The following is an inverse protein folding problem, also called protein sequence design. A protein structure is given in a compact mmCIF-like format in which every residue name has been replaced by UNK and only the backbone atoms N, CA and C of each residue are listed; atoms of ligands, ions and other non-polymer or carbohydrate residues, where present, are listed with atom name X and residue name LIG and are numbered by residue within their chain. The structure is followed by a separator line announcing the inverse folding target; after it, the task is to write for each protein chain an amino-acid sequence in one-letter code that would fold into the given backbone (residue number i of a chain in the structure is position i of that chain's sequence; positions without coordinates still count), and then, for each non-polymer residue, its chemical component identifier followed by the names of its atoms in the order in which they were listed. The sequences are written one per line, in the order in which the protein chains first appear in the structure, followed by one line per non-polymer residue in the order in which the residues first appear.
data_IF_126409890500
#
_entry.id   IF_126409890500
#
_cell.length_a   1.000
_cell.length_b   1.000
_cell.length_c   1.000
_cell.angle_alpha   90.00
_cell.angle_beta   90.00
_cell.angle_gamma   90.00
#
_symmetry.space_group_name_H-M   'P 1'
#
loop_
_entity.id
_entity.type
_entity.pdbx_description
1 polymer ?
#
# COMPACT_ATOMS: atom_id res chain seq x y z
N UNK A 1 -31.97 11.53 3.32
CA UNK A 1 -31.25 11.00 3.08
C UNK A 1 -30.16 10.95 4.92
N UNK A 2 -30.28 9.75 5.14
CA UNK A 2 -29.63 10.44 6.84
C UNK A 2 -28.80 9.14 6.82
N UNK A 3 -27.32 9.28 7.11
CA UNK A 3 -26.38 8.41 7.50
C UNK A 3 -26.30 8.16 9.14
N UNK A 4 -26.60 8.88 10.12
CA UNK A 4 -26.59 8.41 11.78
C UNK A 4 -24.93 8.78 11.67
N UNK A 5 -24.39 9.05 11.18
CA UNK A 5 -22.66 9.54 11.51
C UNK A 5 -22.40 10.99 11.51
N UNK A 6 -21.77 11.79 12.39
CA UNK A 6 -21.82 13.35 12.86
C UNK A 6 -20.52 13.63 11.87
N UNK A 7 -19.60 12.86 11.11
CA UNK A 7 -18.83 13.16 10.40
C UNK A 7 -19.45 13.36 9.03
N UNK A 8 -20.46 12.84 8.85
CA UNK A 8 -21.29 13.13 7.23
C UNK A 8 -22.15 14.56 7.48
N UNK A 9 -22.46 15.48 8.71
CA UNK A 9 -23.22 16.40 8.76
C UNK A 9 -23.11 17.60 7.71
N UNK A 10 -21.79 17.88 7.35
CA UNK A 10 -21.42 18.61 6.34
C UNK A 10 -20.82 18.48 5.34
N UNK A 11 -20.50 17.10 5.26
CA UNK A 11 -19.80 16.40 3.54
C UNK A 11 -20.94 16.00 2.95
N UNK A 12 -22.12 15.17 3.39
CA UNK A 12 -23.19 15.01 2.46
C UNK A 12 -24.12 15.95 1.92
N UNK A 13 -24.21 17.49 2.66
CA UNK A 13 -25.46 18.30 2.05
C UNK A 13 -24.45 19.40 1.22
N UNK A 14 -22.92 19.12 1.39
CA UNK A 14 -21.79 19.62 0.34
C UNK A 14 -22.69 18.71 -1.06
N UNK A 15 -22.10 17.69 -1.06
CA UNK A 15 -22.42 16.64 -2.08
C UNK A 15 -23.78 16.93 -2.62
N UNK A 16 -24.59 16.32 -2.03
CA UNK A 16 -25.81 16.89 -2.74
C UNK A 16 -26.23 18.43 -3.66
N UNK A 17 -25.40 19.15 -2.39
CA UNK A 17 -25.23 20.63 -3.42
C UNK A 17 -24.63 20.04 -4.84
N UNK A 18 -23.37 19.65 -4.97
CA UNK A 18 -22.80 19.39 -6.02
C UNK A 18 -23.32 18.73 -7.15
N UNK A 19 -24.16 17.48 -6.94
CA UNK A 19 -24.73 16.81 -7.85
C UNK A 19 -26.20 17.16 -8.11
N UNK A 20 -27.00 18.17 -7.29
CA UNK A 20 -27.82 19.12 -8.31
C UNK A 20 -27.31 20.07 -8.93
N UNK A 21 -26.57 20.55 -8.11
CA UNK A 21 -25.57 21.66 -9.75
C UNK A 21 -25.19 21.09 -10.87
N UNK A 22 -24.89 19.63 -10.86
CA UNK A 22 -24.42 19.42 -12.31
C UNK A 22 -26.27 18.74 -12.98
N UNK A 23 -27.25 18.31 -12.13
CA UNK A 23 -27.89 17.12 -12.44
C UNK A 23 -28.77 18.13 -13.07
N UNK A 24 -29.46 19.69 -12.52
CA UNK A 24 -30.35 20.41 -12.56
C UNK A 24 -30.34 22.22 -13.01
N UNK A 25 -28.64 22.06 -12.65
CA UNK A 25 -28.48 23.75 -12.79
C UNK A 25 -27.28 23.87 -13.82
N UNK A 26 -27.26 23.48 -14.63
CA UNK A 26 -26.33 23.50 -15.96
C UNK A 26 -25.07 23.96 -15.54
N UNK A 27 -24.44 23.32 -14.31
CA UNK A 27 -23.60 23.61 -13.58
C UNK A 27 -22.00 23.15 -14.09
N UNK A 28 -21.92 23.98 -15.54
CA UNK A 28 -20.40 23.40 -16.38
C UNK A 28 -20.09 24.90 -16.98
N UNK A 29 -18.66 25.21 -16.70
CA UNK A 29 -17.96 24.82 -15.82
C UNK A 29 -18.26 24.67 -14.02
N UNK A 30 -18.30 23.93 -13.39
CA UNK A 30 -18.23 23.68 -12.21
C UNK A 30 -17.97 24.97 -11.10
N UNK A 31 -19.45 25.61 -10.64
CA UNK A 31 -18.95 26.44 -9.33
C UNK A 31 -19.73 25.81 -7.87
N UNK A 32 -18.97 26.64 -7.23
CA UNK A 32 -18.21 26.45 -5.85
C UNK A 32 -20.49 26.61 -5.18
N UNK A 33 -20.89 25.41 -4.55
CA UNK A 33 -22.39 25.41 -4.28
C UNK A 33 -23.31 26.75 -3.23
N UNK A 34 -21.93 26.78 -2.46
CA UNK A 34 -22.27 27.81 -1.44
C UNK A 34 -21.52 29.31 -1.91
N UNK A 35 -20.87 29.39 -2.97
CA UNK A 35 -20.32 31.04 -3.19
C UNK A 35 -21.19 31.02 -5.07
N UNK A 36 -21.45 31.40 -5.51
CA UNK A 36 -21.55 32.24 -6.61
C UNK A 36 -20.45 33.14 -7.78
N UNK A 37 -20.22 32.28 -8.59
CA UNK A 37 -19.30 32.90 -9.53
C UNK A 37 -17.77 32.34 -9.17
N UNK A 38 -17.72 31.45 -7.82
CA UNK A 38 -16.22 31.12 -7.46
C UNK A 38 -16.44 29.34 -8.02
N UNK A 39 -15.06 28.92 -8.74
CA UNK A 39 -14.85 27.80 -9.39
C UNK A 39 -14.70 26.33 -8.54
N UNK A 40 -15.41 25.44 -8.20
CA UNK A 40 -15.10 24.67 -8.07
C UNK A 40 -13.63 23.68 -7.80
N UNK A 41 -13.11 23.49 -6.23
CA UNK A 41 -12.03 22.96 -6.50
C UNK A 41 -11.70 21.77 -5.80
N UNK A 42 -13.12 21.27 -5.37
CA UNK A 42 -13.36 20.18 -4.59
C UNK A 42 -13.27 18.85 -5.75
N UNK A 43 -12.66 17.65 -5.60
CA UNK A 43 -12.75 17.02 -6.41
C UNK A 43 -14.31 16.09 -6.63
N UNK A 44 -14.90 16.63 -7.71
CA UNK A 44 -16.33 16.50 -8.31
C UNK A 44 -16.44 15.16 -8.79
N UNK A 45 -15.88 14.78 -9.22
CA UNK A 45 -16.12 13.65 -10.56
C UNK A 45 -16.78 12.06 -9.94
N UNK A 46 -16.78 11.90 -8.65
CA UNK A 46 -17.66 11.32 -8.09
C UNK A 46 -19.10 11.90 -7.98
N UNK A 47 -19.41 13.13 -7.60
CA UNK A 47 -20.50 13.83 -7.28
C UNK A 47 -21.26 13.67 -9.43
N UNK A 48 -20.15 13.73 -9.91
CA UNK A 48 -20.47 14.39 -11.28
C UNK A 48 -21.13 13.14 -11.90
N UNK A 49 -20.66 11.79 -11.48
CA UNK A 49 -21.03 10.35 -11.93
C UNK A 49 -22.29 10.26 -11.25
N UNK A 50 -22.58 10.81 -9.96
CA UNK A 50 -24.02 10.49 -9.64
C UNK A 50 -24.56 10.93 -10.15
N UNK A 51 -24.50 12.68 -10.26
CA UNK A 51 -25.39 13.64 -11.22
C UNK A 51 -26.22 12.59 -13.03
N UNK A 52 -25.00 12.19 -13.26
CA UNK A 52 -25.60 11.05 -14.76
C UNK A 52 -26.54 10.41 -13.82
N UNK A 53 -26.21 9.30 -13.26
CA UNK A 53 -27.07 8.43 -12.51
C UNK A 53 -28.87 9.24 -12.22
N UNK A 54 -28.75 10.37 -11.58
CA UNK A 54 -29.92 11.32 -11.09
C UNK A 54 -30.53 11.80 -12.31
N UNK A 55 -29.82 12.19 -13.30
CA UNK A 55 -30.43 12.33 -14.77
C UNK A 55 -30.72 11.96 -15.60
N UNK A 56 -30.27 10.64 -15.83
CA UNK A 56 -31.04 9.14 -16.29
C UNK A 56 -32.01 8.87 -15.27
N UNK A 57 -32.76 9.37 -14.60
CA UNK A 57 -33.71 8.93 -13.53
C UNK A 57 -33.95 8.39 -12.62
N UNK A 58 -32.26 8.00 -11.65
CA UNK A 58 -32.20 7.24 -10.51
C UNK A 58 -32.59 8.43 -9.30
N UNK A 59 -33.52 7.92 -8.12
CA UNK A 59 -33.16 8.75 -7.42
C UNK A 59 -32.06 9.07 -6.26
N UNK A 60 -31.91 10.13 -6.31
CA UNK A 60 -30.79 10.88 -5.44
C UNK A 60 -30.06 9.84 -4.50
N UNK A 61 -31.08 9.55 -3.16
CA UNK A 61 -30.22 8.59 -2.14
C UNK A 61 -30.04 7.19 -2.98
N UNK A 62 -30.76 6.48 -4.46
CA UNK A 62 -30.20 5.62 -4.76
C UNK A 62 -28.82 5.34 -5.24
N UNK A 63 -28.61 6.74 -6.21
CA UNK A 63 -27.77 6.67 -7.02
C UNK A 63 -26.50 7.39 -6.08
N UNK A 64 -26.69 8.06 -4.78
CA UNK A 64 -25.51 8.05 -3.59
C UNK A 64 -24.91 6.71 -3.13
N UNK A 65 -26.15 6.19 -2.82
CA UNK A 65 -26.11 4.80 -2.28
C UNK A 65 -25.15 3.51 -3.23
N UNK A 66 -25.95 3.38 -4.33
CA UNK A 66 -24.94 2.47 -5.44
C UNK A 66 -23.76 2.81 -5.75
N UNK A 67 -23.60 4.08 -5.45
CA UNK A 67 -22.08 4.56 -6.20
C UNK A 67 -20.95 4.04 -4.51
N UNK A 68 -21.58 5.02 -3.61
CA UNK A 68 -21.04 4.08 -2.79
C UNK A 68 -20.68 2.43 -2.18
N UNK A 69 -21.51 1.85 -2.26
CA UNK A 69 -21.43 0.54 -2.46
C UNK A 69 -20.68 -0.19 -3.03
N UNK A 70 -20.72 0.02 -5.10
CA UNK A 70 -19.83 -0.51 -5.52
C UNK A 70 -18.61 0.32 -5.94
N UNK A 71 -18.19 1.35 -4.99
CA UNK A 71 -16.45 2.01 -4.38
C UNK A 71 -16.15 1.17 -3.60
N UNK A 72 -17.04 0.48 -2.45
CA UNK A 72 -16.63 -0.20 -1.27
C UNK A 72 -16.12 -0.85 -2.10
N UNK A 73 -17.20 -1.88 -2.23
CA UNK A 73 -16.69 -3.46 -3.22
C UNK A 73 -15.47 -3.49 -4.20
N UNK A 74 -15.28 -2.42 -4.57
CA UNK A 74 -14.46 -2.12 -5.80
C UNK A 74 -13.09 -2.13 -4.38
N UNK A 75 -12.94 -1.43 -3.37
CA UNK A 75 -12.01 -1.23 -2.70
C UNK A 75 -11.41 -2.19 -2.03
N UNK A 76 -12.48 -3.14 -1.57
CA UNK A 76 -12.05 -4.71 -0.98
C UNK A 76 -11.72 -4.95 -2.03
N UNK A 77 -11.52 -5.23 -3.44
CA UNK A 77 -11.05 -6.03 -4.75
C UNK A 77 -9.29 -5.77 -4.56
N UNK A 78 -9.15 -4.49 -4.61
CA UNK A 78 -8.19 -3.74 -4.89
C UNK A 78 -7.06 -3.74 -4.00
N UNK A 79 -7.54 -3.47 -2.48
CA UNK A 79 -6.95 -3.84 -1.43
C UNK A 79 -6.63 -5.45 -1.47
N UNK A 80 -7.02 -6.60 -1.51
CA UNK A 80 -6.79 -7.60 -1.67
C UNK A 80 -5.69 -8.10 -2.76
N UNK A 81 -5.94 -7.78 -3.42
CA UNK A 81 -5.12 -7.51 -4.96
C UNK A 81 -3.77 -6.90 -4.62
N UNK A 82 -3.87 -6.01 -3.73
CA UNK A 82 -2.22 -4.98 -3.77
C UNK A 82 -1.69 -5.86 -2.17
N UNK A 83 -2.68 -6.17 -1.63
CA UNK A 83 -1.68 -7.45 -0.29
C UNK A 83 -1.37 -8.60 -0.90
N UNK A 84 -1.74 -8.95 -1.51
CA UNK A 84 -1.35 -10.44 -2.10
C UNK A 84 -0.21 -10.01 -3.05
N UNK A 85 0.10 -8.65 -4.02
CA UNK A 85 1.06 -8.54 -4.48
C UNK A 85 2.22 -8.37 -3.77
N UNK A 86 2.45 -7.51 -2.66
CA UNK A 86 2.82 -6.86 -1.69
C UNK A 86 3.58 -8.34 -0.94
N UNK A 87 2.84 -9.03 -0.18
CA UNK A 87 3.18 -9.86 0.84
C UNK A 87 2.92 -11.59 0.44
N UNK A 88 2.84 -11.38 -1.01
CA UNK A 88 2.57 -12.98 -1.82
C UNK A 88 2.03 -13.98 -1.03
N UNK A 89 1.85 -13.49 0.00
CA UNK A 89 0.54 -14.62 1.19
C UNK A 89 -0.68 -14.22 0.81
N UNK A 90 -1.58 -15.48 0.76
CA UNK A 90 -3.26 -15.31 0.63
C UNK A 90 -3.53 -14.98 2.08
N UNK A 91 -3.44 -15.05 3.24
CA UNK A 91 -3.88 -15.22 4.45
C UNK A 91 -3.82 -14.01 4.82
N UNK A 92 -2.85 -13.59 4.78
CA UNK A 92 -2.13 -11.89 4.52
C UNK A 92 -3.23 -10.87 3.64
N UNK A 93 -3.17 -11.42 2.40
CA UNK A 93 -4.40 -10.89 1.80
C UNK A 93 -5.17 -10.82 1.90
N UNK A 94 -6.49 -11.85 2.40
CA UNK A 94 -7.03 -11.83 2.58
C UNK A 94 -7.84 -11.47 3.99
N UNK A 95 -6.95 -11.30 5.21
CA UNK A 95 -6.98 -10.23 6.13
C UNK A 95 -7.25 -8.83 5.84
N UNK A 96 -6.37 -8.28 4.80
CA UNK A 96 -6.11 -7.07 4.59
C UNK A 96 -7.13 -6.36 4.52
N UNK A 97 -7.88 -6.92 3.71
CA UNK A 97 -8.96 -5.70 3.70
C UNK A 97 -10.29 -5.83 4.78
N UNK A 98 -10.29 -6.79 5.71
CA UNK A 98 -11.10 -6.83 6.97
C UNK A 98 -9.94 -5.94 8.09
N UNK A 99 -9.02 -5.78 8.16
CA UNK A 99 -8.15 -5.32 9.26
C UNK A 99 -8.26 -3.38 8.65
N UNK A 100 -8.68 -3.16 7.40
CA UNK A 100 -8.82 -1.92 7.20
C UNK A 100 -10.14 -1.26 7.30
N UNK A 101 -11.29 -2.40 7.16
CA UNK A 101 -12.53 -2.17 7.10
C UNK A 101 -13.05 -1.93 8.52
N UNK A 102 -12.41 -2.71 9.75
CA UNK A 102 -12.66 -2.96 10.96
C UNK A 102 -11.70 -2.39 11.82
N UNK A 103 -11.18 -1.53 11.25
CA UNK A 103 -9.88 -0.88 11.88
C UNK A 103 -10.38 0.21 12.52
N UNK A 104 -9.60 0.66 13.96
CA UNK A 104 -10.38 0.98 14.98
C UNK A 104 -9.02 1.47 15.90
N UNK A 105 -9.44 1.90 16.93
CA UNK A 105 -8.25 2.04 17.95
C UNK A 105 -8.43 1.04 19.48
N UNK A 106 -7.49 1.73 20.12
CA UNK A 106 -7.98 0.82 21.79
C UNK A 106 -9.16 1.01 22.34
N UNK A 107 -10.16 1.27 21.61
CA UNK A 107 -11.50 1.34 21.76
C UNK A 107 -12.47 -0.04 22.79
N UNK A 108 -11.63 -1.12 22.14
CA UNK A 108 -11.92 -2.33 22.16
C UNK A 108 -11.61 -2.39 24.28
N UNK A 109 -10.45 -1.80 24.64
CA UNK A 109 -10.28 -1.90 25.99
C UNK A 109 -11.46 -2.09 27.04
N UNK A 110 -12.31 -0.52 26.71
CA UNK A 110 -13.46 0.36 27.34
C UNK A 110 -14.64 -0.91 26.72
N UNK A 111 -14.54 -1.50 25.98
CA UNK A 111 -15.93 -1.89 25.21
C UNK A 111 -15.62 -3.49 26.25
N UNK A 112 -14.82 -3.67 26.76
CA UNK A 112 -14.48 -5.04 27.37
C UNK A 112 -14.61 -4.99 28.84
N UNK A 113 -14.26 -3.71 29.19
CA UNK A 113 -14.21 -3.16 30.72
C UNK A 113 -15.55 -3.53 30.59
N UNK A 114 -16.63 -2.88 30.23
CA UNK A 114 -17.89 -2.22 30.21
C UNK A 114 -18.87 -3.86 30.13
N UNK A 115 -18.22 -4.90 29.11
CA UNK A 115 -18.97 -6.08 28.95
C UNK A 115 -18.51 -7.10 30.12
N UNK A 116 -17.12 -6.58 30.80
CA UNK A 116 -17.22 -7.39 32.32
C UNK A 116 -17.89 -6.95 33.47
N UNK A 117 -17.89 -5.48 33.57
CA UNK A 117 -18.39 -4.95 34.65
C UNK A 117 -19.69 -4.57 34.89
N UNK A 118 -21.09 -4.44 33.55
CA UNK A 118 -21.62 -4.25 33.80
C UNK A 118 -23.28 -5.59 33.27
N UNK A 119 -22.56 -6.66 33.13
CA UNK A 119 -23.31 -7.88 33.36
C UNK A 119 -23.79 -8.42 32.32
N UNK A 120 -24.11 -7.24 31.14
CA UNK A 120 -24.29 -7.73 29.84
C UNK A 120 -23.20 -7.86 29.29
N UNK A 121 -23.71 -9.18 28.92
CA UNK A 121 -22.59 -10.31 28.58
C UNK A 121 -21.99 -9.70 26.90
N UNK A 122 -21.01 -9.49 26.36
CA UNK A 122 -20.46 -9.02 24.89
C UNK A 122 -21.70 -9.59 23.74
N UNK A 123 -22.54 -10.46 23.81
CA UNK A 123 -23.44 -10.44 22.47
C UNK A 123 -24.34 -9.25 22.77
N UNK A 124 -24.90 -9.00 24.04
CA UNK A 124 -25.70 -8.17 24.08
C UNK A 124 -25.27 -6.80 23.97
N UNK A 125 -24.10 -6.48 24.51
CA UNK A 125 -23.38 -5.44 24.35
C UNK A 125 -23.79 -4.61 22.69
N UNK A 126 -23.46 -6.03 22.00
CA UNK A 126 -23.11 -5.69 20.08
C UNK A 126 -24.41 -5.72 19.75
N UNK A 127 -25.45 -5.95 20.35
CA UNK A 127 -26.92 -5.83 19.46
C UNK A 127 -27.82 -4.71 20.59
N UNK A 128 -26.80 -3.54 21.08
CA UNK A 128 -27.21 -2.27 21.43
C UNK A 128 -26.18 -1.30 22.14
N UNK A 129 -25.23 -0.94 21.34
CA UNK A 129 -24.19 -0.19 21.90
C UNK A 129 -24.84 0.93 22.28
N UNK A 130 -24.47 1.29 23.44
CA UNK A 130 -24.58 2.68 24.32
C UNK A 130 -23.69 3.70 23.60
N UNK A 131 -21.97 3.32 23.49
CA UNK A 131 -21.39 4.28 22.82
C UNK A 131 -20.71 4.32 22.06
N UNK A 132 -20.27 4.73 20.69
CA UNK A 132 -19.29 5.11 19.79
C UNK A 132 -17.86 4.47 20.40
N UNK A 133 -17.48 3.05 20.86
CA UNK A 133 -15.83 3.35 21.36
C UNK A 133 -14.51 3.71 20.30
N UNK A 134 -15.20 3.90 19.41
CA UNK A 134 -14.10 4.71 17.78
C UNK A 134 -13.93 6.40 18.50
N UNK A 135 -14.47 7.37 18.80
CA UNK A 135 -15.03 8.36 18.91
C UNK A 135 -15.60 8.40 20.27
N UNK A 136 -14.83 8.47 21.61
CA UNK A 136 -15.39 8.86 22.75
C UNK A 136 -15.14 10.42 23.07
N UNK A 137 -15.78 11.27 23.00
CA UNK A 137 -15.90 12.80 22.99
C UNK A 137 -15.38 13.48 24.40
N UNK A 138 -15.74 12.43 25.28
CA UNK A 138 -15.81 12.59 27.00
C UNK A 138 -14.59 12.19 27.30
N UNK A 139 -13.74 11.09 26.86
CA UNK A 139 -12.28 10.88 26.73
C UNK A 139 -11.50 11.68 26.23
N UNK A 140 -11.91 12.48 25.09
CA UNK A 140 -10.64 12.90 24.56
C UNK A 140 -9.98 11.85 22.89
N UNK A 141 -11.06 10.99 23.34
CA UNK A 141 -10.25 9.44 22.62
C UNK A 141 -11.20 9.60 21.35
N UNK A 142 -10.17 9.57 20.00
CA UNK A 142 -10.60 10.34 18.91
C UNK A 142 -9.86 9.27 17.25
N UNK A 143 -10.40 8.04 17.73
CA UNK A 143 -9.19 7.19 16.78
C UNK A 143 -10.75 6.37 15.84
N UNK A 144 -11.68 7.13 14.88
CA UNK A 144 -12.38 6.85 14.29
C UNK A 144 -12.09 5.60 13.20
N UNK A 145 -13.15 4.52 13.19
CA UNK A 145 -13.40 3.72 11.76
C UNK A 145 -12.92 3.96 10.37
N UNK A 146 -12.37 3.47 9.71
CA UNK A 146 -11.60 4.13 8.23
C UNK A 146 -13.09 4.39 7.58
N UNK A 147 -14.31 2.93 8.07
CA UNK A 147 -15.59 3.14 6.94
C UNK A 147 -16.17 4.11 7.41
N UNK A 148 -16.86 4.53 8.86
CA UNK A 148 -17.68 5.48 9.27
C UNK A 148 -16.78 7.18 9.40
N UNK A 149 -15.31 7.14 9.34
CA UNK A 149 -15.00 8.50 9.52
C UNK A 149 -14.52 8.76 8.20
N UNK A 150 -14.32 7.79 7.21
CA UNK A 150 -13.61 8.72 5.96
C UNK A 150 -14.56 7.94 4.87
N UNK A 151 -14.66 6.73 4.43
CA UNK A 151 -14.88 6.12 3.31
C UNK A 151 -16.36 5.99 2.72
N UNK A 152 -17.46 6.33 3.75
CA UNK A 152 -19.12 6.86 3.98
C UNK A 152 -18.81 8.46 3.83
N UNK A 153 -18.12 8.62 4.85
CA UNK A 153 -18.57 10.31 5.10
C UNK A 153 -17.70 11.00 4.57
N UNK A 154 -16.96 10.45 3.51
CA UNK A 154 -15.99 11.46 2.02
C UNK A 154 -15.86 10.22 1.05
N UNK A 155 -16.78 10.81 0.27
CA UNK A 155 -16.72 9.69 -0.89
C UNK A 155 -16.02 9.71 -1.98
N UNK A 156 -14.93 11.16 -2.28
CA UNK A 156 -13.89 11.88 -2.83
C UNK A 156 -12.72 10.82 -2.34
N UNK A 157 -12.72 10.40 -1.47
CA UNK A 157 -11.43 9.80 -0.98
C UNK A 157 -12.11 8.51 -0.62
N UNK A 158 -12.78 7.91 -0.98
CA UNK A 158 -13.01 6.42 -0.93
C UNK A 158 -12.53 6.22 -2.96
N UNK A 159 -13.39 6.70 -3.56
CA UNK A 159 -12.60 6.78 -4.93
C UNK A 159 -10.62 6.82 -5.10
N UNK A 160 -10.37 7.88 -4.28
CA UNK A 160 -8.96 8.28 -4.38
C UNK A 160 -8.32 7.55 -3.62
N UNK A 161 -8.53 6.76 -2.64
CA UNK A 161 -7.79 5.31 -1.79
C UNK A 161 -8.10 4.42 -2.99
N UNK A 162 -9.00 3.69 -3.49
CA UNK A 162 -9.07 2.79 -4.97
C UNK A 162 -8.02 3.04 -5.95
N UNK A 163 -8.01 4.64 -6.75
CA UNK A 163 -7.17 4.76 -7.47
C UNK A 163 -5.81 4.78 -7.11
N UNK A 164 -5.22 5.08 -6.13
CA UNK A 164 -4.03 4.69 -5.91
C UNK A 164 -3.52 3.69 -5.99
N UNK A 165 -4.47 2.68 -4.54
CA UNK A 165 -4.12 1.49 -5.06
C UNK A 165 -4.06 0.83 -6.16
N UNK A 166 -5.25 1.00 -7.09
CA UNK A 166 -4.32 0.46 -8.30
C UNK A 166 -2.90 1.19 -8.58
N UNK A 167 -3.03 2.61 -8.95
CA UNK A 167 -1.64 2.83 -9.08
C UNK A 167 -0.88 1.97 -8.41
N UNK A 168 -0.62 2.16 -7.28
CA UNK A 168 0.96 1.50 -6.47
C UNK A 168 0.77 0.25 -6.91
N UNK A 169 -0.44 -0.67 -7.06
CA UNK A 169 -0.27 -1.56 -7.59
C UNK A 169 0.16 -2.29 -8.84
N UNK A 170 0.04 -1.45 -10.02
CA UNK A 170 0.78 -1.12 -11.25
C UNK A 170 1.69 -1.02 -10.95
N UNK A 171 2.79 0.18 -10.08
CA UNK A 171 4.30 0.58 -9.83
C UNK A 171 5.08 0.05 -9.52
N UNK A 172 3.94 -1.07 -8.08
CA UNK A 172 5.04 -2.35 -7.84
C UNK A 172 5.43 -3.45 -8.64
N UNK A 173 3.94 -3.71 -9.70
CA UNK A 173 4.44 -4.46 -10.41
C UNK A 173 5.39 -4.47 -11.45
N UNK A 174 5.26 -3.46 -11.99
CA UNK A 174 6.46 -2.63 -13.03
C UNK A 174 7.85 -2.77 -12.74
N UNK A 175 8.30 -2.19 -10.76
CA UNK A 175 9.51 -1.94 -10.47
C UNK A 175 9.63 -3.85 -10.00
N UNK A 176 9.24 -4.76 -9.59
CA UNK A 176 9.52 -6.14 -9.85
C UNK A 176 10.04 -6.89 -10.94
N UNK A 177 9.46 -6.27 -12.23
CA UNK A 177 9.56 -6.79 -13.64
C UNK A 177 11.18 -6.30 -14.31
N UNK A 178 11.49 -5.00 -13.56
CA UNK A 178 12.10 -4.01 -13.81
C UNK A 178 13.43 -4.70 -13.25
N UNK A 179 13.35 -5.18 -11.98
CA UNK A 179 14.45 -5.93 -11.00
C UNK A 179 14.86 -6.78 -11.80
N UNK A 180 13.88 -7.84 -12.04
CA UNK A 180 13.94 -8.98 -12.88
C UNK A 180 14.85 -8.98 -13.99
N UNK A 181 14.77 -7.84 -14.54
CA UNK A 181 15.28 -8.02 -16.19
C UNK A 181 16.43 -7.47 -16.24
N UNK A 182 17.19 -7.15 -15.01
CA UNK A 182 18.51 -5.90 -14.36
C UNK A 182 19.07 -7.52 -14.17
N UNK A 183 18.84 -8.39 -13.41
CA UNK A 183 19.35 -9.57 -12.91
C UNK A 183 19.46 -10.23 -13.77
N UNK A 184 18.92 -10.87 -14.70
CA UNK A 184 19.01 -11.56 -16.04
C UNK A 184 20.16 -11.12 -17.09
N UNK A 185 19.83 -9.95 -17.60
CA UNK A 185 21.24 -9.14 -17.63
C UNK A 185 22.29 -9.04 -17.14
N UNK A 186 22.57 -9.01 -15.69
CA UNK A 186 23.63 -9.59 -15.04
C UNK A 186 23.97 -10.63 -15.10
N UNK A 187 23.25 -11.81 -15.22
CA UNK A 187 23.74 -13.52 -15.27
C UNK A 187 24.23 -13.39 -16.06
N UNK A 188 23.52 -12.79 -17.56
CA UNK A 188 24.04 -13.39 -18.61
C UNK A 188 25.32 -12.54 -19.30
N UNK A 189 25.47 -11.33 -18.52
CA UNK A 189 26.74 -10.96 -19.02
C UNK A 189 27.86 -11.52 -18.07
N UNK A 190 27.61 -12.23 -16.77
CA UNK A 190 28.74 -12.85 -15.87
C UNK A 190 29.07 -14.10 -16.75
N UNK A 191 27.93 -14.57 -17.51
CA UNK A 191 28.26 -16.48 -18.01
C UNK A 191 28.85 -15.69 -19.37
N UNK A 192 28.51 -15.14 -20.06
CA UNK A 192 29.54 -14.70 -21.30
C UNK A 192 30.66 -14.43 -20.82
N UNK A 193 31.13 -12.75 -19.77
CA UNK A 193 32.07 -13.28 -19.45
C UNK A 193 32.91 -14.46 -19.17
N UNK A 194 32.29 -15.37 -18.58
CA UNK A 194 33.09 -16.65 -17.75
C UNK A 194 33.41 -17.15 -18.92
N UNK A 195 32.77 -17.63 -19.90
CA UNK A 195 32.81 -18.31 -21.38
C UNK A 195 34.03 -17.59 -22.09
N UNK A 196 33.80 -16.37 -22.05
CA UNK A 196 35.16 -16.04 -22.77
C UNK A 196 36.79 -15.98 -21.85
N UNK A 197 36.67 -16.08 -20.71
CA UNK A 197 38.19 -16.44 -19.92
C UNK A 197 38.37 -17.94 -20.23
N UNK A 198 37.39 -18.96 -20.21
CA UNK A 198 37.65 -20.48 -20.59
C UNK A 198 37.97 -20.57 -22.44
N UNK A 199 37.71 -19.68 -23.12
CA UNK A 199 37.82 -19.80 -23.99
C UNK A 199 39.59 -19.35 -24.32
N UNK A 200 39.81 -18.35 -23.83
CA UNK A 200 41.16 -17.60 -24.13
C UNK A 200 41.99 -18.18 -23.20
N UNK A 201 41.79 -19.07 -21.95
CA UNK A 201 42.63 -20.26 -21.54
C UNK A 201 42.94 -21.18 -22.53
N UNK A 202 41.57 -21.74 -23.36
CA UNK A 202 41.83 -23.32 -24.13
C UNK A 202 43.01 -22.42 -25.04
N UNK A 203 43.04 -21.85 -26.12
CA UNK A 203 43.33 -21.12 -26.78
C UNK A 203 44.91 -21.21 -26.34
N UNK A 204 45.52 -20.84 -25.18
CA UNK A 204 46.54 -20.63 -24.37
C UNK A 204 47.20 -21.80 -24.09
N UNK A 205 46.68 -22.49 -24.08
CA UNK A 205 47.23 -23.82 -23.25
C UNK A 205 47.37 -24.74 -24.88
N UNK A 206 46.81 -24.78 -25.72
CA UNK A 206 47.16 -25.39 -27.49
C UNK A 206 48.20 -24.38 -27.82
N UNK A 207 48.80 -23.10 -28.34
CA UNK A 207 49.46 -22.32 -28.08
C UNK A 207 50.67 -22.73 -27.57
N UNK A 208 50.78 -22.88 -25.85
CA UNK A 208 51.89 -23.48 -25.67
C UNK A 208 52.28 -25.10 -25.59
N UNK A 209 51.98 -25.85 -26.94
CA UNK A 209 52.10 -27.03 -27.38
C UNK A 209 52.72 -27.41 -28.06
N UNK A 210 53.03 -26.38 -28.91
CA UNK A 210 53.81 -26.19 -30.32
C UNK A 210 55.44 -25.15 -29.87
N UNK A 211 56.07 -26.10 -29.18
CA UNK A 211 57.80 -25.25 -28.75
C UNK A 211 58.54 -25.49 -28.03
N UNK A 212 58.70 -27.77 -28.55
CA UNK A 212 59.48 -28.04 -27.56
C UNK A 212 61.01 -27.90 -28.14
N UNK A 213 61.69 -26.58 -27.77
CA UNK A 213 63.40 -26.55 -27.80
C UNK A 213 64.20 -26.38 -26.51
N UNK A 214 64.84 -27.79 -25.93
CA UNK A 214 65.64 -28.13 -24.82
C UNK A 214 67.02 -27.06 -24.94
N UNK A 215 67.14 -25.90 -24.16
CA UNK A 215 67.99 -25.35 -23.66
C UNK A 215 68.61 -25.72 -22.37
N UNK A 216 69.82 -26.32 -21.88
CA UNK A 216 70.14 -26.89 -21.06
C UNK A 216 71.01 -25.70 -20.47
N UNK A 217 70.51 -25.30 -18.95
CA UNK A 217 72.05 -24.41 -18.46
C UNK A 217 72.03 -24.68 -17.13
N UNK A 218 72.94 -25.25 -16.27
CA UNK A 218 73.05 -25.38 -15.26
C UNK A 218 74.09 -24.67 -14.13
N UNK A 219 73.46 -24.39 -13.05
CA UNK A 219 74.16 -23.65 -11.88
C UNK A 219 73.74 -24.31 -10.62
N UNK A 220 74.60 -24.54 -9.60
CA UNK A 220 74.73 -24.75 -8.17
C UNK A 220 74.51 -23.40 -7.53
N UNK A 221 73.88 -23.85 -6.31
CA UNK A 221 74.28 -23.51 -4.96
C UNK A 221 74.25 -21.97 -4.38
N UNK A 222 73.11 -21.51 -3.43
CA UNK A 222 73.79 -20.78 -2.47
C UNK A 222 72.47 -20.76 -1.17
N UNK A 223 72.23 -21.10 -0.27
CA UNK A 223 71.58 -20.94 0.86
C UNK A 223 71.79 -19.44 1.29
N UNK A 224 70.37 -18.77 1.32
CA UNK A 224 70.65 -17.92 3.09
C UNK A 224 69.60 -17.31 2.69
N UNK A 225 68.78 -17.29 4.20
CA UNK A 225 67.40 -17.00 4.74
C UNK A 225 67.25 -15.35 4.81
N UNK A 226 66.41 -14.30 4.65
CA UNK A 226 66.22 -13.50 4.54
C UNK A 226 64.24 -12.86 4.80
N UNK A 227 64.35 -12.51 6.10
CA UNK A 227 62.82 -12.42 6.78
C UNK A 227 62.70 -10.93 6.20
N UNK A 228 61.39 -10.19 5.63
CA UNK A 228 61.10 -9.27 4.93
C UNK A 228 59.86 -9.32 4.93
N UNK A 229 58.91 -7.86 5.96
CA UNK A 229 57.86 -7.45 6.61
C UNK A 229 57.00 -7.44 5.43
N UNK A 230 55.55 -7.51 5.60
CA UNK A 230 54.60 -6.83 4.63
C UNK A 230 54.67 -5.30 3.84
N UNK A 231 54.69 -4.92 2.47
CA UNK A 231 54.33 -3.69 2.36
C UNK A 231 52.47 -3.63 1.69
N UNK A 232 51.53 -3.31 2.26
CA UNK A 232 50.52 -2.73 2.18
C UNK A 232 50.80 -1.62 1.17
N UNK A 233 50.29 -1.90 -0.08
CA UNK A 233 50.58 -1.18 -1.06
C UNK A 233 48.57 -0.56 -1.80
N UNK A 234 48.30 0.78 -1.02
CA UNK A 234 47.27 1.12 -1.48
C UNK A 234 47.24 1.72 -2.74
N UNK A 235 46.13 1.07 -3.64
CA UNK A 235 45.55 2.17 -4.61
C UNK A 235 44.14 2.14 -4.32
N UNK A 236 43.75 3.38 -4.70
CA UNK A 236 42.40 4.20 -4.56
C UNK A 236 42.01 3.99 -6.01
N UNK A 237 40.82 4.31 -6.20
CA UNK A 237 40.44 4.99 -7.52
C UNK A 237 39.92 4.42 -8.76
N UNK A 238 38.39 4.39 -8.02
CA UNK A 238 37.60 3.43 -9.23
C UNK A 238 36.28 4.53 -8.42
N UNK A 239 35.53 5.59 -9.30
CA UNK A 239 34.82 6.31 -8.41
C UNK A 239 33.16 5.60 -8.25
N UNK A 240 33.12 5.58 -6.73
CA UNK A 240 31.68 5.24 -6.45
C UNK A 240 30.47 6.29 -7.31
N UNK A 241 29.61 4.79 -8.29
CA UNK A 241 28.01 4.95 -8.64
C UNK A 241 27.62 5.95 -7.72
N UNK A 242 27.06 7.35 -7.59
CA UNK A 242 26.26 7.74 -7.01
C UNK A 242 25.37 7.78 -7.96
N UNK A 243 24.15 6.79 -7.31
CA UNK A 243 23.35 6.60 -8.02
C UNK A 243 22.18 5.70 -7.73
N UNK A 244 21.95 5.65 -6.17
CA UNK A 244 20.85 5.73 -5.19
C UNK A 244 20.03 6.81 -4.75
N UNK A 245 19.53 7.36 -5.13
CA UNK A 245 18.53 9.02 -5.18
C UNK A 245 17.17 8.15 -4.60
N UNK A 246 16.78 7.43 -4.72
CA UNK A 246 15.06 7.11 -4.66
C UNK A 246 15.16 5.23 -4.12
N UNK A 247 15.54 4.81 -3.60
CA UNK A 247 15.72 3.34 -3.06
C UNK A 247 14.84 3.16 -2.15
N UNK A 248 13.62 3.53 -2.13
CA UNK A 248 12.69 3.07 -0.90
C UNK A 248 12.62 1.83 -0.43
N UNK A 249 14.08 1.49 0.50
CA UNK A 249 14.57 0.43 1.13
C UNK A 249 13.28 0.05 2.24
N UNK A 250 12.38 -0.72 1.52
CA UNK A 250 11.53 -1.98 2.26
C UNK A 250 12.40 -2.98 2.60
N UNK A 251 13.63 -3.15 2.81
CA UNK A 251 14.09 -4.60 3.50
C UNK A 251 12.96 -5.21 4.77
N UNK A 252 13.08 -6.15 4.74
CA UNK A 252 11.54 -6.73 4.87
C UNK A 252 11.29 -6.80 6.27
N UNK A 253 10.65 -5.52 6.31
CA UNK A 253 9.80 -5.28 7.86
C UNK A 253 9.25 -6.32 7.98
N UNK A 254 9.56 -6.58 9.68
CA UNK A 254 9.34 -7.58 10.61
C UNK A 254 8.05 -7.51 10.78
N UNK A 255 7.69 -8.74 10.07
CA UNK A 255 6.31 -9.52 9.54
C UNK A 255 5.78 -9.41 11.35
N UNK A 256 6.18 -10.07 11.93
CA UNK A 256 5.56 -10.82 13.17
C UNK A 256 5.38 -9.17 13.71
N UNK A 257 5.90 -8.23 14.22
CA UNK A 257 5.46 -6.66 14.71
C UNK A 257 4.53 -6.10 13.82
N UNK A 258 4.55 -5.91 12.57
CA UNK A 258 3.86 -5.36 11.99
C UNK A 258 1.88 -6.28 12.03
N UNK A 259 2.37 -7.24 11.90
CA UNK A 259 1.13 -8.57 12.21
C UNK A 259 0.56 -8.28 13.56
N UNK A 260 1.37 -8.45 14.33
CA UNK A 260 0.99 -7.59 15.98
C UNK A 260 0.82 -6.40 16.06
N UNK A 261 1.50 -5.13 15.59
CA UNK A 261 0.46 -4.28 15.76
C UNK A 261 -0.75 -4.16 14.90
N UNK A 262 -0.79 -4.29 14.20
CA UNK A 262 -2.15 -4.98 12.96
C UNK A 262 -3.13 -5.82 13.79
N UNK A 263 -2.84 -6.54 14.59
CA UNK A 263 -3.49 -7.28 15.79
C UNK A 263 -3.67 -6.72 16.83
N UNK A 264 -3.51 -5.76 17.60
CA UNK A 264 -3.50 -5.03 18.33
C UNK A 264 -4.19 -3.79 17.84
N UNK A 265 -4.33 -3.16 16.33
CA UNK A 265 -4.86 -1.96 15.89
C UNK A 265 -6.05 -2.43 15.13
N UNK A 266 -6.07 -4.16 15.14
CA UNK A 266 -7.23 -4.62 14.02
C UNK A 266 -7.44 -5.49 14.56
N UNK A 267 -7.24 -6.64 15.63
CA UNK A 267 -7.80 -7.89 15.78
C UNK A 267 -8.06 -7.25 17.12
N UNK A 268 -9.75 -6.93 16.93
CA UNK A 268 -10.94 -7.32 17.66
C UNK A 268 -11.96 -7.34 16.96
N UNK A 269 -12.22 -7.11 15.72
CA UNK A 269 -13.77 -6.89 14.89
C UNK A 269 -14.36 -7.89 15.49
N UNK A 270 -15.06 -7.38 16.91
CA UNK A 270 -16.73 -7.65 17.09
C UNK A 270 -17.29 -6.81 18.19
N UNK A 271 -17.19 -5.58 17.73
CA UNK A 271 -17.84 -3.92 17.74
C UNK A 271 -18.23 -3.32 16.62
N UNK A 272 -18.83 -3.51 15.91
CA UNK A 272 -19.05 -2.61 14.88
C UNK A 272 -20.63 -3.19 13.70
N UNK A 273 -21.97 -2.96 14.78
CA UNK A 273 -23.12 -3.36 14.38
C UNK A 273 -23.36 -1.90 13.19
N UNK A 274 -22.88 -1.26 13.70
CA UNK A 274 -23.20 0.35 13.06
C UNK A 274 -22.24 0.04 11.61
N UNK A 275 -21.40 0.23 11.29
CA UNK A 275 -20.31 -0.18 10.08
C UNK A 275 -21.45 -1.18 9.16
N UNK A 276 -21.24 -2.34 9.70
CA UNK A 276 -22.53 -3.46 8.71
C UNK A 276 -24.27 -2.57 8.46
N UNK A 277 -25.05 -2.09 9.17
CA UNK A 277 -25.95 -1.40 9.34
C UNK A 277 -25.62 -0.27 8.41
N UNK A 278 -24.65 0.20 8.21
CA UNK A 278 -24.05 1.92 7.29
C UNK A 278 -23.81 0.95 5.96
N UNK A 279 -23.23 -0.20 5.72
CA UNK A 279 -22.55 -1.07 4.16
C UNK A 279 -24.04 -1.44 3.97
N UNK A 280 -25.39 -2.02 4.54
CA UNK A 280 -26.90 -2.60 4.32
C UNK A 280 -27.72 -1.53 3.93
N UNK A 281 -27.76 0.01 4.53
CA UNK A 281 -28.84 0.89 4.53
C UNK A 281 -28.16 2.22 3.77
#
# INVERSE_FOLDING_TARGET
IFTGVDTNLGDLPFHIAVVSGFAYGDNFPPQHPEFAGVRLTYPFVVDFVTAMFVRAGAALAGAMFWQNFAMMLSLVGVLHRWALKLTRDRVAALMTPALVLLSGGFGWFYFLGEAASGGRGVFRLLGSLEHDYTIMGHLGYRWGNAVTALFVTQRSILLGVALALVVWTLWWEASEKAKGKRQKAKEGSDEEAARSVVENRGVMVESRGVGKKKVKSKVKGGSKTARGRSRQGANADAPASTGDTFAFCLSPFAFKPMVAAGVIAGLLPLVHAHSFVVMML
#
